data_IF_415109719504
#
_entry.id   IF_415109719504
#
_cell.length_a   1.000
_cell.length_b   1.000
_cell.length_c   1.000
_cell.angle_alpha   90.00
_cell.angle_beta   90.00
_cell.angle_gamma   90.00
#
_symmetry.space_group_name_H-M   'P 1'
#
loop_
_entity.id
_entity.type
_entity.pdbx_description
1 polymer ?
#
# COMPACT_ATOMS: atom_id res chain seq x y z
N UNK A 1 22.89 27.13 4.94
CA UNK A 1 22.89 25.79 5.83
C UNK A 1 21.95 24.65 4.12
N UNK A 2 22.44 23.97 3.82
CA UNK A 2 22.06 23.14 2.66
C UNK A 2 22.06 22.06 3.89
N UNK A 3 20.55 21.92 3.74
CA UNK A 3 20.15 20.63 4.23
C UNK A 3 20.09 19.24 3.34
N UNK A 4 20.61 18.12 3.88
CA UNK A 4 20.87 17.11 3.10
C UNK A 4 19.30 16.66 3.06
N UNK A 5 19.13 16.02 1.69
CA UNK A 5 17.66 15.25 0.99
C UNK A 5 18.19 14.17 1.61
N UNK A 6 17.30 13.33 2.47
CA UNK A 6 17.41 11.87 2.34
C UNK A 6 16.24 10.89 1.41
N UNK A 7 16.78 9.88 0.39
CA UNK A 7 16.33 9.69 -0.06
C UNK A 7 15.97 7.88 0.35
N UNK A 8 14.96 7.61 0.62
CA UNK A 8 14.85 5.99 1.33
C UNK A 8 13.77 5.46 0.16
N UNK A 9 14.26 4.12 -0.25
CA UNK A 9 13.90 2.96 -0.53
C UNK A 9 12.67 2.53 0.03
N UNK A 10 11.19 2.53 0.12
CA UNK A 10 9.65 2.03 0.61
C UNK A 10 9.03 0.73 0.02
N UNK A 11 9.38 0.55 -0.97
CA UNK A 11 8.74 -0.52 -2.19
C UNK A 11 9.42 -0.67 -3.38
N UNK A 12 8.66 -1.62 -3.76
CA UNK A 12 8.92 -2.18 -5.22
C UNK A 12 7.98 -2.50 -5.96
N UNK A 13 7.57 -1.76 -6.87
CA UNK A 13 6.87 -2.66 -7.81
C UNK A 13 6.24 -3.88 -8.69
N UNK A 14 5.93 -4.60 -8.02
CA UNK A 14 6.18 -6.08 -8.84
C UNK A 14 5.54 -6.38 -10.05
N UNK A 15 4.00 -6.33 -10.20
CA UNK A 15 3.51 -5.64 -11.09
C UNK A 15 2.70 -5.05 -11.25
N UNK A 16 2.63 -4.26 -12.69
CA UNK A 16 1.93 -3.37 -13.93
C UNK A 16 1.20 -3.55 -14.35
N UNK A 17 0.07 -3.78 -14.47
CA UNK A 17 -1.05 -4.24 -15.70
C UNK A 17 -2.42 -3.13 -15.81
N UNK A 18 -2.28 -1.83 -16.00
CA UNK A 18 -3.08 -1.03 -16.63
C UNK A 18 -4.60 -1.61 -17.67
N UNK A 19 -5.86 -1.30 -16.92
CA UNK A 19 -5.96 0.00 -15.99
C UNK A 19 -6.47 -1.04 -14.49
N UNK A 20 -6.29 -2.19 -14.20
CA UNK A 20 -6.70 -2.90 -13.57
C UNK A 20 -6.15 -3.55 -12.49
N UNK A 21 -4.65 -3.62 -12.33
CA UNK A 21 -3.93 -3.94 -10.87
C UNK A 21 -2.46 -3.04 -11.45
N UNK A 22 -2.01 -2.75 -9.78
CA UNK A 22 -1.01 -2.73 -9.22
C UNK A 22 -0.31 -3.85 -8.18
N UNK A 23 0.36 -4.29 -8.04
CA UNK A 23 1.42 -4.87 -6.88
C UNK A 23 2.56 -4.19 -6.49
N UNK A 24 3.04 -4.49 -5.15
CA UNK A 24 4.01 -4.08 -4.63
C UNK A 24 4.44 -4.44 -3.46
N UNK A 25 5.87 -4.43 -3.56
CA UNK A 25 6.39 -5.09 -1.88
C UNK A 25 6.62 -3.47 -0.75
N UNK A 26 5.67 -3.21 0.01
CA UNK A 26 6.21 -2.43 0.96
C UNK A 26 7.04 -2.48 2.35
N UNK A 27 7.65 -2.07 2.35
CA UNK A 27 9.25 -2.26 3.36
C UNK A 27 9.76 -0.48 4.18
N UNK A 28 8.38 0.34 3.95
CA UNK A 28 9.00 1.67 4.63
C UNK A 28 9.59 1.51 6.09
N UNK A 29 11.17 2.22 6.45
CA UNK A 29 11.85 2.23 7.90
C UNK A 29 12.30 0.64 7.59
N UNK A 30 11.81 -0.18 7.20
CA UNK A 30 12.47 -1.77 7.32
C UNK A 30 13.64 -2.34 6.67
N UNK A 31 13.83 -3.61 6.60
CA UNK A 31 14.64 -4.68 5.84
C UNK A 31 13.95 -4.91 4.52
N UNK A 32 14.04 -4.79 3.36
CA UNK A 32 13.23 -5.37 2.12
C UNK A 32 13.11 -6.56 2.24
N UNK A 33 13.88 -7.73 3.23
CA UNK A 33 13.50 -9.07 3.46
C UNK A 33 12.46 -8.97 4.24
N UNK A 34 11.77 -8.03 4.79
CA UNK A 34 10.90 -8.05 5.38
C UNK A 34 9.36 -7.65 4.73
N UNK A 35 9.82 -7.48 3.70
CA UNK A 35 8.66 -6.68 2.86
C UNK A 35 7.38 -7.14 3.09
N UNK A 36 5.99 -6.50 3.30
CA UNK A 36 4.62 -7.07 3.15
C UNK A 36 4.38 -6.92 1.62
N UNK A 37 2.83 -7.45 1.09
CA UNK A 37 2.37 -6.94 0.24
C UNK A 37 1.69 -6.32 -0.32
N UNK A 38 1.32 -5.89 -0.91
CA UNK A 38 -0.18 -4.94 -1.19
C UNK A 38 0.11 -4.91 -2.84
N UNK A 39 -1.63 -5.28 -2.94
CA UNK A 39 -2.27 -5.62 -4.07
C UNK A 39 -3.42 -4.92 -4.19
N UNK A 40 -3.51 -3.86 -5.44
CA UNK A 40 -4.73 -3.14 -5.55
C UNK A 40 -5.19 -3.47 -7.24
N UNK A 41 -6.51 -3.73 -7.22
CA UNK A 41 -7.27 -4.14 -8.30
C UNK A 41 -8.55 -3.07 -8.79
N UNK A 42 -8.29 -2.52 -9.70
CA UNK A 42 -9.49 -1.92 -10.27
C UNK A 42 -10.54 -2.91 -11.18
N UNK A 43 -11.91 -3.03 -10.56
CA UNK A 43 -12.99 -3.23 -11.62
C UNK A 43 -14.14 -2.48 -11.73
N UNK A 44 -14.51 -2.70 -12.63
CA UNK A 44 -16.31 -1.78 -13.11
C UNK A 44 -17.10 -2.27 -12.02
N UNK A 45 -17.89 -1.13 -12.01
CA UNK A 45 -18.87 -1.42 -10.59
C UNK A 45 -20.16 -0.73 -10.84
N UNK A 46 -21.94 -0.48 -10.45
CA UNK A 46 -22.72 -0.06 -11.18
C UNK A 46 -22.63 1.70 -10.97
N UNK A 47 -21.60 2.14 -10.21
CA UNK A 47 -21.59 3.37 -9.60
C UNK A 47 -20.26 3.44 -9.92
N UNK A 48 -19.10 3.23 -11.12
CA UNK A 48 -18.04 3.57 -10.87
C UNK A 48 -17.09 2.38 -10.96
N UNK A 49 -15.68 2.68 -10.13
CA UNK A 49 -14.70 1.68 -10.52
C UNK A 49 -15.03 1.22 -8.51
N UNK A 50 -14.69 -0.30 -8.80
CA UNK A 50 -14.35 -0.81 -7.24
C UNK A 50 -13.29 -1.00 -7.52
N UNK A 51 -12.03 -0.18 -6.51
CA UNK A 51 -11.12 -0.46 -5.35
C UNK A 51 -10.61 -1.40 -4.66
N UNK A 52 -10.06 -2.30 -4.84
CA UNK A 52 -10.11 -3.52 -3.71
C UNK A 52 -8.70 -3.45 -3.54
N UNK A 53 -8.21 -3.04 -1.94
CA UNK A 53 -6.88 -3.22 -1.71
C UNK A 53 -6.43 -4.63 -0.90
N UNK A 54 -5.63 -5.68 -0.79
CA UNK A 54 -5.24 -6.66 -0.16
C UNK A 54 -3.89 -6.07 0.23
N UNK A 55 -3.97 -6.10 1.43
CA UNK A 55 -2.65 -5.83 2.53
C UNK A 55 -1.99 -6.87 3.22
N UNK A 56 -0.78 -7.90 3.02
CA UNK A 56 -0.25 -9.23 3.43
C UNK A 56 1.14 -9.58 3.76
N UNK A 57 1.09 -10.68 4.11
CA UNK A 57 2.60 -10.60 4.75
C UNK A 57 3.12 -10.15 5.83
N UNK A 58 2.00 -10.22 7.00
CA UNK A 58 1.96 -10.16 8.42
C UNK A 58 2.58 -11.04 8.84
N UNK A 59 3.21 -12.62 8.16
CA UNK A 59 3.69 -13.40 9.62
C UNK A 59 4.91 -12.80 9.36
N UNK A 60 5.96 -12.58 8.17
CA UNK A 60 7.13 -12.03 8.29
C UNK A 60 7.61 -11.45 9.84
N UNK A 61 6.45 -10.58 10.32
CA UNK A 61 6.75 -9.82 11.57
C UNK A 61 6.70 -10.72 12.74
N UNK A 62 6.45 -11.80 12.87
CA UNK A 62 6.05 -12.87 14.00
C UNK A 62 4.91 -12.47 15.03
N UNK A 63 5.64 -12.43 16.26
CA UNK A 63 4.81 -11.83 17.50
C UNK A 63 4.13 -10.26 16.99
N UNK A 64 4.25 -9.60 16.37
CA UNK A 64 3.88 -8.35 16.11
C UNK A 64 3.30 -8.34 14.47
N UNK A 65 2.97 -9.31 13.97
CA UNK A 65 2.39 -9.25 13.24
C UNK A 65 1.16 -8.41 12.90
N UNK A 66 -0.01 -8.33 14.18
CA UNK A 66 -0.86 -7.99 14.34
C UNK A 66 -0.79 -6.52 14.69
N UNK A 67 0.15 -5.97 15.45
CA UNK A 67 0.47 -4.38 15.62
C UNK A 67 0.53 -4.17 14.21
N UNK A 68 1.27 -4.47 13.54
CA UNK A 68 1.83 -3.97 12.13
C UNK A 68 0.39 -3.95 11.18
N UNK A 69 -0.35 -5.10 11.18
CA UNK A 69 -1.81 -4.63 10.64
C UNK A 69 -2.40 -4.04 11.09
N UNK A 70 -2.52 -3.70 12.24
CA UNK A 70 -3.22 -2.26 12.51
C UNK A 70 -2.52 -1.37 12.28
N UNK A 71 -1.80 -1.10 12.66
CA UNK A 71 -0.81 -0.06 12.28
C UNK A 71 -1.29 0.64 10.32
N UNK A 72 -1.05 -0.14 9.70
CA UNK A 72 -1.43 -0.14 8.30
C UNK A 72 -2.50 0.05 7.78
N UNK A 73 -3.54 -0.65 8.51
CA UNK A 73 -4.98 -0.79 8.59
C UNK A 73 -4.81 0.88 9.08
N UNK A 74 -5.04 1.47 10.15
CA UNK A 74 -5.19 2.75 10.23
C UNK A 74 -4.62 3.76 9.04
N UNK A 75 -3.25 3.19 8.65
CA UNK A 75 -2.50 4.24 7.42
C UNK A 75 -4.03 3.95 6.11
N UNK A 76 -4.10 3.10 6.02
CA UNK A 76 -5.17 3.07 4.46
C UNK A 76 -6.30 3.49 5.26
N UNK A 77 -6.76 3.62 6.31
CA UNK A 77 -8.15 4.01 6.70
C UNK A 77 -7.73 5.60 6.42
N UNK A 78 -6.54 6.22 6.56
CA UNK A 78 -6.17 7.30 6.73
C UNK A 78 -6.58 8.46 4.79
N UNK A 79 -6.18 7.46 4.02
CA UNK A 79 -6.34 8.37 2.42
C UNK A 79 -7.12 7.06 1.62
N UNK A 80 -7.99 6.53 2.04
CA UNK A 80 -9.15 5.77 0.53
C UNK A 80 -9.82 7.03 0.83
N UNK A 81 -10.76 7.79 1.68
CA UNK A 81 -11.56 8.38 1.64
C UNK A 81 -10.97 10.07 0.58
N UNK A 82 -9.47 10.47 1.14
CA UNK A 82 -8.89 11.05 0.59
C UNK A 82 -9.02 11.17 -1.40
N UNK A 83 -8.66 9.74 -1.29
CA UNK A 83 -8.31 9.53 -2.48
C UNK A 83 -9.69 8.77 -3.23
N UNK A 84 -11.10 8.68 -2.85
CA UNK A 84 -11.90 8.56 -3.41
C UNK A 84 -12.48 10.19 -3.76
N UNK A 85 -12.24 11.60 -2.79
CA UNK A 85 -12.93 12.79 -3.28
C UNK A 85 -11.83 13.08 -4.66
N UNK A 86 -10.41 12.38 -4.67
CA UNK A 86 -9.64 13.03 -5.33
C UNK A 86 -9.95 12.46 -6.70
N UNK A 87 -10.83 11.21 -6.70
CA UNK A 87 -10.74 10.41 -8.05
C UNK A 87 -12.28 10.49 -8.42
N UNK A 88 -13.41 11.17 -7.72
CA UNK A 88 -14.63 11.18 -8.02
C UNK A 88 -14.66 12.90 -8.79
N UNK A 89 -13.71 14.22 -8.90
CA UNK A 89 -13.69 15.40 -9.02
C UNK A 89 -13.46 15.34 -10.97
#
# INVERSE_FOLDING_TARGET
MTGRRFEHEWGRVTAWEPPRRLAYLWHIAWDPADATEVEVTFSPDDEGTRVAIVHGGWETFGARAETMRDRNRAGWDAVIAPYRDAAGA
#
